data_IF_051435577897
#
_entry.id   IF_051435577897
#
_cell.length_a   1.000
_cell.length_b   1.000
_cell.length_c   1.000
_cell.angle_alpha   90.00
_cell.angle_beta   90.00
_cell.angle_gamma   90.00
#
_symmetry.space_group_name_H-M   'P 1'
#
loop_
_entity.id
_entity.type
_entity.pdbx_description
1 polymer ?
#
# COMPACT_ATOMS: atom_id res chain seq x y z
N UNK A 1 6.93 -1.11 26.22
CA UNK A 1 5.63 -0.72 25.77
C UNK A 1 5.79 0.80 24.85
N UNK A 2 5.12 0.33 23.82
CA UNK A 2 5.48 1.10 22.61
C UNK A 2 4.15 2.58 23.61
N UNK A 3 4.73 4.02 23.19
CA UNK A 3 4.02 5.00 24.06
C UNK A 3 2.79 5.04 23.17
N UNK A 4 1.47 5.50 24.08
CA UNK A 4 0.61 6.26 23.66
C UNK A 4 0.54 7.23 22.39
N UNK A 5 1.34 8.30 22.65
CA UNK A 5 1.08 8.92 21.42
C UNK A 5 2.00 8.57 19.80
N UNK A 6 2.47 8.11 20.21
CA UNK A 6 3.09 6.64 18.92
C UNK A 6 2.20 6.05 18.43
N UNK A 7 1.29 5.72 19.20
CA UNK A 7 0.49 4.30 18.88
C UNK A 7 -0.55 5.37 18.06
N UNK A 8 -1.02 6.28 19.16
CA UNK A 8 -2.57 7.20 18.15
C UNK A 8 -1.67 7.85 16.88
N UNK A 9 -0.71 8.17 16.58
CA UNK A 9 0.31 8.87 15.62
C UNK A 9 0.43 7.53 14.45
N UNK A 10 0.64 6.74 14.88
CA UNK A 10 0.73 5.21 13.80
C UNK A 10 -0.52 4.56 13.33
N UNK A 11 -1.87 5.27 14.05
CA UNK A 11 -2.63 4.29 14.15
C UNK A 11 -2.96 2.96 14.84
N UNK A 12 -2.07 2.58 15.58
CA UNK A 12 -1.98 1.18 15.69
C UNK A 12 -3.21 0.97 17.40
N UNK A 13 -3.79 -0.09 16.77
CA UNK A 13 -4.97 -0.24 17.93
C UNK A 13 -4.11 -1.38 18.84
N UNK A 14 -4.91 -1.74 20.10
CA UNK A 14 -5.01 -2.68 20.96
C UNK A 14 -5.13 -4.31 20.11
N UNK A 15 -4.23 -5.22 20.46
CA UNK A 15 -4.58 -6.63 19.72
C UNK A 15 -4.17 -6.69 18.44
N UNK A 16 -3.77 -5.80 17.69
CA UNK A 16 -3.32 -5.41 16.33
C UNK A 16 -2.10 -6.55 16.00
N UNK A 17 -1.71 -7.22 15.06
CA UNK A 17 -0.94 -8.12 14.73
C UNK A 17 0.26 -7.08 14.34
N UNK A 18 1.17 -6.87 14.40
CA UNK A 18 2.39 -6.43 14.06
C UNK A 18 3.47 -7.38 13.54
N UNK A 19 4.04 -7.56 12.18
CA UNK A 19 5.34 -7.80 11.59
C UNK A 19 6.62 -7.46 12.18
N UNK A 20 7.40 -8.17 12.20
CA UNK A 20 8.99 -7.44 12.65
C UNK A 20 9.86 -8.08 11.64
N UNK A 21 10.41 -7.26 11.17
CA UNK A 21 11.39 -7.34 10.01
C UNK A 21 12.94 -7.29 10.38
N UNK A 22 13.56 -8.55 10.90
CA UNK A 22 14.47 -8.59 11.70
C UNK A 22 16.32 -8.50 10.88
N UNK A 23 15.49 -8.31 9.15
CA UNK A 23 17.05 -8.21 7.97
C UNK A 23 17.39 -6.45 8.49
N UNK A 24 16.46 -5.95 8.47
CA UNK A 24 16.85 -4.50 8.68
C UNK A 24 17.51 -3.89 9.78
N UNK A 25 18.49 -2.51 9.99
CA UNK A 25 19.42 -2.48 10.64
C UNK A 25 18.38 -1.54 11.85
N UNK A 26 17.53 -1.60 11.92
CA UNK A 26 16.85 -0.49 12.92
C UNK A 26 15.26 -1.59 12.95
N UNK A 27 14.46 -1.18 13.97
CA UNK A 27 13.17 -1.68 14.35
C UNK A 27 12.38 -1.25 13.31
N UNK A 28 11.96 -2.29 12.78
CA UNK A 28 10.85 -1.78 11.54
C UNK A 28 9.33 -2.64 11.77
N UNK A 29 8.46 -2.22 12.35
CA UNK A 29 7.27 -3.11 12.55
C UNK A 29 6.30 -2.30 11.74
N UNK A 30 5.62 -3.23 10.81
CA UNK A 30 4.43 -3.26 9.74
C UNK A 30 2.71 -4.04 9.93
N UNK A 31 1.84 -3.50 9.77
CA UNK A 31 0.77 -4.04 9.91
C UNK A 31 0.66 -5.62 9.24
N UNK A 32 0.15 -6.63 9.84
CA UNK A 32 -0.17 -7.54 8.98
C UNK A 32 -1.31 -7.23 8.44
N UNK A 33 -1.37 -7.82 7.15
CA UNK A 33 -2.78 -7.90 6.09
C UNK A 33 -2.98 -9.18 5.99
N UNK A 34 -4.31 -9.78 5.82
CA UNK A 34 -4.64 -10.89 5.71
C UNK A 34 -5.01 -10.66 4.01
N UNK A 35 -3.91 -11.27 3.34
CA UNK A 35 -4.10 -11.40 2.35
C UNK A 35 -4.26 -12.48 1.44
N UNK A 36 -5.24 -13.33 2.17
CA UNK A 36 -6.46 -14.01 1.57
C UNK A 36 -7.63 -13.23 1.35
N UNK A 37 -7.79 -12.48 2.24
CA UNK A 37 -8.86 -11.54 2.31
C UNK A 37 -9.06 -10.22 1.58
N UNK A 38 -7.40 -9.72 1.57
CA UNK A 38 -7.21 -8.90 0.31
C UNK A 38 -7.50 -9.62 -1.13
N UNK A 39 -7.04 -10.53 -1.14
CA UNK A 39 -7.34 -11.18 -2.76
C UNK A 39 -8.69 -11.25 -2.85
N UNK A 40 -9.62 -11.37 -1.69
CA UNK A 40 -11.09 -11.91 -2.02
C UNK A 40 -11.92 -11.15 -2.71
N UNK A 41 -11.17 -9.70 -2.66
CA UNK A 41 -12.02 -8.67 -3.04
C UNK A 41 -11.93 -7.95 -4.38
N UNK A 42 -10.91 -8.70 -4.74
CA UNK A 42 -10.49 -8.38 -6.43
C UNK A 42 -11.72 -8.81 -7.40
N UNK A 43 -12.47 -8.16 -8.16
CA UNK A 43 -13.24 -7.61 -8.79
C UNK A 43 -14.99 -7.75 -8.32
N UNK A 44 -15.23 -7.29 -6.83
CA UNK A 44 -16.18 -6.90 -6.70
C UNK A 44 -16.27 -5.78 -7.02
N UNK A 45 -15.72 -4.71 -7.47
CA UNK A 45 -15.78 -2.99 -7.30
C UNK A 45 -15.99 -3.02 -9.55
N UNK A 46 -15.73 -4.28 -10.40
CA UNK A 46 -15.73 -4.08 -12.04
C UNK A 46 -16.88 -3.78 -12.49
N UNK A 47 -18.53 -3.83 -12.33
CA UNK A 47 -19.45 -3.69 -12.22
C UNK A 47 -19.68 -1.84 -12.90
N UNK A 48 -18.86 -0.85 -11.63
CA UNK A 48 -18.55 0.29 -10.98
C UNK A 48 -17.60 0.74 -11.94
N UNK A 49 -16.46 0.11 -12.11
CA UNK A 49 -15.53 1.17 -12.69
C UNK A 49 -15.49 1.67 -13.95
N UNK A 50 -15.55 3.09 -14.27
CA UNK A 50 -15.66 3.42 -15.72
C UNK A 50 -13.60 3.37 -16.15
N UNK A 51 -13.73 3.07 -16.81
CA UNK A 51 -12.07 2.91 -17.42
C UNK A 51 -11.44 1.80 -16.78
N UNK A 52 -10.08 1.66 -18.26
CA UNK A 52 -9.38 0.71 -17.46
C UNK A 52 -8.46 1.49 -16.70
N UNK A 53 -7.39 0.17 -15.77
CA UNK A 53 -6.23 0.84 -14.84
C UNK A 53 -5.77 1.65 -15.57
N UNK A 54 -5.04 1.22 -17.34
CA UNK A 54 -4.19 2.40 -18.27
C UNK A 54 -4.62 3.55 -17.52
N UNK A 55 -5.68 4.16 -18.05
CA UNK A 55 -6.25 5.05 -18.72
C UNK A 55 -6.74 5.82 -16.80
N UNK A 56 -6.39 5.42 -16.28
CA UNK A 56 -6.51 5.85 -14.96
C UNK A 56 -4.99 6.17 -14.08
N UNK A 57 -3.82 5.33 -14.85
CA UNK A 57 -2.69 5.75 -14.63
C UNK A 57 -2.18 6.77 -15.56
N UNK A 58 -2.58 7.30 -16.40
CA UNK A 58 -2.09 8.03 -17.49
C UNK A 58 -2.77 9.30 -16.68
N UNK A 59 -4.49 9.12 -17.17
CA UNK A 59 -4.81 10.60 -16.33
C UNK A 59 -4.21 10.80 -15.33
N UNK A 60 -3.77 10.31 -13.87
CA UNK A 60 -2.88 10.27 -13.04
C UNK A 60 -1.60 11.13 -13.35
N UNK A 61 -0.82 10.74 -14.23
CA UNK A 61 0.40 10.79 -14.15
C UNK A 61 0.80 12.13 -15.03
N UNK A 62 -0.13 12.20 -16.12
CA UNK A 62 0.20 13.34 -16.86
C UNK A 62 0.99 13.05 -17.59
N UNK A 63 1.20 14.13 -18.63
CA UNK A 63 2.35 13.75 -20.00
C UNK A 63 3.61 13.55 -19.35
N UNK A 64 4.41 12.31 -19.24
CA UNK A 64 5.60 12.17 -18.91
C UNK A 64 6.83 12.16 -20.78
N UNK A 65 7.65 13.56 -20.29
CA UNK A 65 8.76 13.39 -21.16
C UNK A 65 9.54 12.35 -21.18
N UNK A 66 9.57 11.35 -22.12
CA UNK A 66 11.00 10.41 -22.04
C UNK A 66 12.41 10.92 -22.47
N UNK A 67 13.18 11.25 -21.58
CA UNK A 67 15.05 11.16 -22.33
C UNK A 67 15.11 10.56 -23.48
N UNK A 68 15.30 11.38 -24.51
CA UNK A 68 15.53 10.72 -25.62
C UNK A 68 16.41 9.07 -26.05
N UNK A 69 16.26 8.28 -26.24
CA UNK A 69 16.94 7.06 -26.43
C UNK A 69 18.02 6.96 -26.65
N UNK A 70 19.19 7.28 -26.44
CA UNK A 70 21.01 6.95 -26.61
C UNK A 70 20.85 5.35 -27.19
N UNK A 71 20.66 5.12 -28.82
CA UNK A 71 21.04 3.99 -29.56
C UNK A 71 22.75 3.82 -29.76
#
# INVERSE_FOLDING_TARGET
>A
TIPAAIRHRLGLKSGQVLDFDEEVPFLKAIPVFDEEAMRSVVGCGSDRSTGSAMEWLEESRGPVELPADET
#
